data_IF_857551186911
#
_entry.id   IF_857551186911
#
_cell.length_a   1.000
_cell.length_b   1.000
_cell.length_c   1.000
_cell.angle_alpha   90.00
_cell.angle_beta   90.00
_cell.angle_gamma   90.00
#
_symmetry.space_group_name_H-M   'P 1'
#
loop_
_entity.id
_entity.type
_entity.pdbx_description
1 polymer ?
#
# COMPACT_ATOMS: atom_id res chain seq x y z
N UNK A 1 -0.67 -18.10 1.35
CA UNK A 1 -1.16 -18.32 0.10
C UNK A 1 -0.30 -17.15 -1.07
N UNK A 2 0.23 -17.33 -2.08
CA UNK A 2 1.00 -16.37 -3.10
C UNK A 2 0.28 -16.16 -4.07
N UNK A 3 0.59 -15.16 -4.47
CA UNK A 3 -0.37 -14.50 -6.11
C UNK A 3 1.04 -14.05 -7.07
N UNK A 4 0.84 -14.29 -8.40
CA UNK A 4 1.52 -13.91 -8.93
C UNK A 4 1.23 -12.87 -10.34
N UNK A 5 1.61 -11.78 -10.20
CA UNK A 5 0.54 -11.07 -11.45
C UNK A 5 2.04 -10.19 -12.17
N UNK A 6 1.50 -9.99 -13.50
CA UNK A 6 2.45 -9.30 -14.67
C UNK A 6 1.56 -7.69 -15.10
N UNK A 7 2.01 -7.13 -14.53
CA UNK A 7 1.52 -5.54 -15.11
C UNK A 7 2.49 -4.53 -16.18
N UNK A 8 1.89 -4.61 -17.57
CA UNK A 8 2.78 -4.13 -18.71
C UNK A 8 2.62 -2.50 -18.44
N UNK A 9 1.65 -1.64 -17.82
CA UNK A 9 1.75 -0.83 -17.71
C UNK A 9 1.39 0.01 -16.27
N UNK A 10 1.74 1.01 -15.14
CA UNK A 10 0.97 1.06 -14.12
C UNK A 10 0.07 1.44 -13.86
N UNK A 11 -0.83 1.94 -15.16
CA UNK A 11 -2.10 2.19 -15.18
C UNK A 11 -3.39 1.02 -15.72
N UNK A 12 -2.40 -0.07 -15.91
CA UNK A 12 -3.06 -1.48 -16.04
C UNK A 12 -2.67 -2.13 -15.06
N UNK A 13 -3.62 -2.01 -14.13
CA UNK A 13 -3.50 -2.14 -12.53
C UNK A 13 -4.99 -3.19 -12.22
N UNK A 14 -6.02 -3.11 -13.07
CA UNK A 14 -7.59 -3.69 -12.80
C UNK A 14 -7.13 -5.06 -11.91
N UNK A 15 -6.32 -6.10 -12.39
CA UNK A 15 -5.79 -7.75 -11.67
C UNK A 15 -5.91 -7.62 -10.48
N UNK A 16 -4.92 -6.39 -10.00
CA UNK A 16 -4.12 -5.95 -8.61
C UNK A 16 -4.95 -5.64 -7.69
N UNK A 17 -6.24 -4.70 -8.76
CA UNK A 17 -7.08 -3.54 -7.84
C UNK A 17 -8.39 -4.74 -7.46
N UNK A 18 -8.68 -5.70 -7.87
CA UNK A 18 -9.83 -7.20 -7.87
C UNK A 18 -9.18 -7.61 -6.84
N UNK A 19 -7.91 -8.07 -7.02
CA UNK A 19 -7.42 -9.26 -5.77
C UNK A 19 -7.14 -8.28 -4.80
N UNK A 20 -6.66 -7.26 -4.11
CA UNK A 20 -6.56 -6.33 -3.45
C UNK A 20 -8.22 -6.52 -2.72
N UNK A 21 -8.80 -6.07 -3.80
CA UNK A 21 -10.30 -5.74 -2.90
C UNK A 21 -11.04 -6.87 -2.69
N UNK A 22 -10.84 -8.41 -3.39
CA UNK A 22 -11.50 -9.24 -2.31
C UNK A 22 -10.29 -9.75 -1.13
N UNK A 23 -8.93 -9.81 -1.05
CA UNK A 23 -8.11 -9.54 0.25
C UNK A 23 -9.10 -8.78 1.40
N UNK A 24 -9.32 -7.60 1.00
CA UNK A 24 -9.54 -6.59 1.87
C UNK A 24 -10.59 -6.97 2.61
N UNK A 25 -11.35 -8.07 2.79
CA UNK A 25 -12.84 -8.37 3.30
C UNK A 25 -11.82 -9.38 4.30
N UNK A 26 -10.48 -9.54 4.44
CA UNK A 26 -9.98 -10.81 5.40
C UNK A 26 -8.50 -10.26 6.00
N UNK A 27 -8.20 -9.02 5.24
CA UNK A 27 -6.69 -8.58 5.31
C UNK A 27 -6.90 -6.89 5.65
N UNK A 28 -6.09 -6.46 6.55
CA UNK A 28 -6.54 -4.89 6.68
C UNK A 28 -5.24 -4.18 6.60
N UNK A 29 -3.88 -4.64 5.98
CA UNK A 29 -2.72 -3.92 5.68
C UNK A 29 -2.01 -4.30 4.72
N UNK A 30 -2.07 -3.86 3.79
CA UNK A 30 -0.52 -4.25 2.64
C UNK A 30 0.09 -3.38 2.48
N UNK A 31 1.36 -4.04 2.41
CA UNK A 31 2.69 -3.39 2.58
C UNK A 31 2.81 -3.69 0.93
N UNK A 32 3.58 -2.78 0.47
CA UNK A 32 3.98 -2.50 -0.86
C UNK A 32 5.84 -2.54 -1.04
N UNK A 33 6.93 -3.22 -1.66
CA UNK A 33 7.97 -3.50 -1.53
C UNK A 33 8.53 -3.11 -2.86
N UNK A 34 9.92 -2.49 -3.00
CA UNK A 34 10.12 -2.45 -4.01
C UNK A 34 10.92 -0.74 -4.65
N UNK A 35 11.54 -1.24 -5.68
CA UNK A 35 12.68 0.19 -5.19
C UNK A 35 12.11 1.50 -6.05
N UNK A 36 12.48 2.55 -5.68
CA UNK A 36 12.14 3.64 -6.21
C UNK A 36 12.26 3.41 -7.65
N UNK A 37 10.72 4.32 -7.99
CA UNK A 37 10.26 4.53 -9.58
C UNK A 37 9.33 3.09 -9.69
N UNK A 38 9.17 1.88 -8.71
CA UNK A 38 8.90 0.29 -9.21
C UNK A 38 7.27 0.66 -9.45
N UNK A 39 6.13 2.36 -8.86
CA UNK A 39 5.37 2.52 -9.40
C UNK A 39 4.00 2.10 -7.75
N UNK A 40 4.76 2.64 -6.70
CA UNK A 40 4.23 1.64 -5.24
C UNK A 40 3.63 2.84 -4.88
N UNK A 41 3.38 3.96 -5.06
CA UNK A 41 2.60 4.83 -5.07
C UNK A 41 1.47 5.10 -5.91
N UNK A 42 1.76 4.83 -7.28
CA UNK A 42 1.08 4.71 -8.39
C UNK A 42 -0.13 3.74 -8.42
N UNK A 43 0.42 2.38 -7.57
CA UNK A 43 -0.65 0.88 -7.32
C UNK A 43 -1.37 1.53 -6.41
N UNK A 44 -1.08 2.31 -5.14
CA UNK A 44 -1.78 2.35 -3.80
C UNK A 44 -2.79 3.23 -4.24
N UNK A 45 -2.56 4.56 -5.21
CA UNK A 45 -3.74 5.62 -5.74
C UNK A 45 -5.29 4.84 -6.34
N UNK A 46 -4.13 4.05 -7.07
CA UNK A 46 -5.12 2.79 -8.40
C UNK A 46 -6.28 2.13 -7.40
N UNK A 47 -5.93 1.39 -6.76
CA UNK A 47 -6.28 0.68 -5.61
C UNK A 47 -7.39 1.85 -4.95
N UNK A 48 -6.81 2.80 -4.20
CA UNK A 48 -7.98 3.69 -3.22
C UNK A 48 -8.93 3.80 -4.50
N UNK A 49 -8.76 4.93 -5.71
CA UNK A 49 -9.44 4.91 -6.77
C UNK A 49 -10.82 4.26 -6.69
N UNK A 50 -10.17 2.95 -7.08
CA UNK A 50 -11.53 1.73 -7.39
C UNK A 50 -11.92 1.29 -5.76
N UNK A 51 -11.99 1.97 -4.95
CA UNK A 51 -12.72 1.94 -3.68
C UNK A 51 -13.68 3.19 -3.63
N UNK A 52 -13.49 4.47 -4.24
CA UNK A 52 -14.18 5.61 -4.40
C UNK A 52 -14.11 6.49 -4.03
N UNK A 53 -12.11 6.87 -3.72
CA UNK A 53 -11.69 7.80 -3.34
C UNK A 53 -11.32 8.38 -4.75
N UNK A 54 -11.88 10.30 -4.47
CA UNK A 54 -11.77 10.80 -5.95
C UNK A 54 -9.91 11.01 -5.73
N UNK A 55 -9.57 10.65 -7.28
CA UNK A 55 -8.25 11.43 -7.46
C UNK A 55 -7.92 12.62 -7.09
N UNK A 56 -8.70 13.72 -7.06
CA UNK A 56 -7.99 15.05 -6.48
C UNK A 56 -7.88 15.36 -5.37
N UNK A 57 -8.01 14.33 -4.66
CA UNK A 57 -7.99 14.21 -3.10
C UNK A 57 -6.86 13.62 -2.71
N UNK A 58 -6.52 12.87 -3.73
CA UNK A 58 -5.10 11.62 -2.99
C UNK A 58 -3.55 12.94 -3.36
N UNK A 59 -3.00 12.79 -2.86
CA UNK A 59 -1.49 13.70 -2.84
C UNK A 59 -0.61 12.05 -2.56
N UNK A 60 0.89 12.43 -2.58
CA UNK A 60 1.93 11.84 -2.48
C UNK A 60 2.23 12.11 -1.00
N UNK A 61 2.59 11.63 0.18
CA UNK A 61 3.00 11.66 1.67
C UNK A 61 4.41 12.48 1.20
N UNK A 62 4.30 13.54 0.80
CA UNK A 62 5.35 14.07 0.73
C UNK A 62 6.66 14.38 2.58
N UNK A 63 5.81 15.03 2.82
CA UNK A 63 5.84 15.94 4.14
C UNK A 63 5.82 15.11 5.26
N UNK A 64 4.47 14.12 5.15
CA UNK A 64 3.93 13.82 6.07
C UNK A 64 4.01 12.35 5.96
N UNK A 65 4.27 11.42 7.11
CA UNK A 65 4.33 9.50 7.62
C UNK A 65 3.08 8.97 6.74
N UNK A 66 1.62 9.58 6.82
CA UNK A 66 0.93 9.25 6.71
C UNK A 66 -0.25 10.10 5.79
N UNK A 67 -1.05 9.66 4.80
CA UNK A 67 -2.23 10.84 4.33
C UNK A 67 -3.44 9.62 4.52
N UNK A 68 -4.18 10.47 4.81
CA UNK A 68 -5.84 9.81 5.16
C UNK A 68 -6.47 10.71 4.13
N UNK A 69 -7.44 9.48 3.05
CA UNK A 69 -8.35 9.32 2.16
C UNK A 69 -10.06 8.92 2.25
N UNK A 70 -10.12 9.76 2.24
CA UNK A 70 -12.28 9.59 2.53
C UNK A 70 -12.11 8.85 1.03
N UNK A 71 -13.25 7.83 0.81
CA UNK A 71 -13.90 7.03 0.07
C UNK A 71 -15.68 7.07 -0.03
N UNK A 72 -16.31 6.01 -1.09
CA UNK A 72 -17.33 5.81 -0.70
C UNK A 72 -17.82 5.33 0.83
N UNK A 73 -19.24 5.80 0.88
CA UNK A 73 -19.92 4.90 2.00
C UNK A 73 -19.31 5.44 3.61
N UNK A 74 -18.59 6.60 3.89
CA UNK A 74 -17.74 7.03 4.83
C UNK A 74 -16.37 6.38 4.99
N UNK A 75 -16.27 5.44 3.66
CA UNK A 75 -14.76 4.55 4.23
C UNK A 75 -13.70 5.62 4.34
N UNK A 76 -12.90 5.33 4.93
CA UNK A 76 -11.27 6.13 5.19
C UNK A 76 -9.74 4.75 5.21
N UNK A 77 -9.09 5.66 4.08
CA UNK A 77 -8.20 4.83 4.00
C UNK A 77 -6.64 5.36 4.22
N UNK A 78 -5.42 4.33 4.94
CA UNK A 78 -4.88 5.05 5.24
C UNK A 78 -3.46 4.89 4.13
N UNK A 79 -2.78 5.67 4.10
CA UNK A 79 -1.72 5.36 3.25
C UNK A 79 -0.20 6.05 3.81
N UNK A 80 0.43 5.17 4.26
CA UNK A 80 1.67 5.60 4.90
C UNK A 80 2.59 5.58 3.62
N UNK A 81 4.07 6.41 3.70
CA UNK A 81 5.09 6.26 3.40
C UNK A 81 6.10 6.49 4.39
N UNK A 82 7.04 5.41 4.67
CA UNK A 82 7.63 5.49 5.66
C UNK A 82 9.76 5.82 4.84
N UNK A 83 9.75 6.09 3.84
CA UNK A 83 11.15 6.16 3.38
C UNK A 83 11.82 7.40 4.01
N UNK A 84 11.28 7.91 5.04
CA UNK A 84 12.12 9.29 5.38
C UNK A 84 12.18 8.65 7.04
N UNK A 85 11.73 7.78 7.64
CA UNK A 85 11.71 7.34 8.89
C UNK A 85 13.28 6.89 8.90
N UNK A 86 14.13 7.27 10.19
CA UNK A 86 14.77 6.73 10.66
C UNK A 86 14.67 5.32 12.03
N UNK A 87 13.99 5.90 12.53
CA UNK A 87 13.90 4.46 13.44
C UNK A 87 12.46 4.60 14.05
N UNK A 88 11.64 2.99 13.91
CA UNK A 88 10.78 2.68 14.03
C UNK A 88 9.80 3.34 15.13
N UNK A 89 10.51 3.92 16.13
CA UNK A 89 9.88 4.75 17.06
C UNK A 89 8.66 6.20 16.50
N UNK A 90 9.50 6.77 15.26
CA UNK A 90 8.48 7.84 14.73
C UNK A 90 7.58 7.10 14.51
N UNK A 91 7.19 6.11 14.00
CA UNK A 91 5.89 5.52 13.79
C UNK A 91 4.67 5.49 14.92
N UNK A 92 5.65 5.28 16.13
CA UNK A 92 4.80 4.65 17.21
C UNK A 92 4.42 6.02 17.43
N UNK A 93 5.51 7.56 17.48
CA UNK A 93 4.80 8.39 18.21
C UNK A 93 3.91 9.81 17.51
N UNK A 94 3.33 9.01 16.15
CA UNK A 94 2.23 9.47 15.01
C UNK A 94 0.75 8.91 15.76
N UNK A 95 0.98 7.68 16.41
CA UNK A 95 -0.04 6.70 16.77
C UNK A 95 -0.86 5.55 16.20
N UNK A 96 0.52 4.97 16.40
CA UNK A 96 0.64 3.44 14.97
C UNK A 96 -0.31 2.90 15.55
N UNK A 97 -0.56 2.94 16.60
CA UNK A 97 -1.86 1.53 17.05
C UNK A 97 -3.02 2.09 16.88
N UNK A 98 -3.60 3.29 17.11
CA UNK A 98 -4.96 3.79 16.62
C UNK A 98 -5.16 3.36 15.54
N UNK A 99 -4.09 3.77 14.45
CA UNK A 99 -4.60 2.84 13.29
C UNK A 99 -4.82 1.44 12.72
N UNK A 100 -3.61 0.79 14.06
CA UNK A 100 -4.07 -0.64 13.36
C UNK A 100 -5.95 -0.80 14.12
N UNK A 101 -5.91 -0.42 15.43
CA UNK A 101 -7.09 -0.91 15.92
C UNK A 101 -8.55 -0.09 14.78
N UNK A 102 -8.17 0.87 14.16
CA UNK A 102 -9.14 1.55 13.25
C UNK A 102 -10.41 1.00 12.46
N UNK A 103 -10.01 -0.08 12.07
CA UNK A 103 -10.56 -1.24 10.65
C UNK A 103 -10.48 -0.88 9.80
N UNK A 104 -9.84 0.67 9.05
CA UNK A 104 -9.33 1.13 8.25
C UNK A 104 -8.38 0.11 7.28
N UNK A 105 -8.01 0.65 6.10
CA UNK A 105 -7.46 -0.26 5.36
C UNK A 105 -6.14 0.83 5.61
N UNK A 106 -4.92 -0.26 5.64
CA UNK A 106 -3.83 0.44 5.32
C UNK A 106 -3.07 0.38 4.66
N UNK A 107 -2.69 1.04 3.68
CA UNK A 107 -1.63 0.60 2.69
C UNK A 107 -0.07 1.56 2.81
N UNK A 108 0.94 0.26 2.85
CA UNK A 108 2.86 1.01 3.73
C UNK A 108 2.87 1.02 2.36
N UNK A 109 3.80 2.26 2.04
CA UNK A 109 5.29 2.00 1.45
C UNK A 109 6.65 2.08 2.18
N UNK A 110 7.51 0.83 1.67
CA UNK A 110 8.79 0.98 2.54
C UNK A 110 8.55 0.68 3.95
N UNK A 111 7.93 -0.58 3.86
CA UNK A 111 7.56 -1.33 5.19
C UNK A 111 9.08 -1.89 5.72
N UNK A 112 9.55 -2.10 4.98
CA UNK A 112 10.92 -2.88 5.66
C UNK A 112 11.59 -1.45 6.55
N UNK A 113 11.49 -0.16 6.94
CA UNK A 113 11.78 0.88 7.59
C UNK A 113 11.65 0.59 9.12
N UNK A 114 10.09 -0.21 9.05
CA UNK A 114 9.21 -0.52 10.41
C UNK A 114 8.97 -1.71 10.32
N UNK A 115 9.18 -3.45 9.86
CA UNK A 115 8.93 -4.51 9.99
C UNK A 115 8.67 -4.58 11.26
N UNK A 116 9.33 -4.04 11.98
CA UNK A 116 9.16 -4.68 13.78
C UNK A 116 7.56 -4.27 14.47
N UNK A 117 7.09 -3.70 14.10
CA UNK A 117 5.86 -2.74 14.25
C UNK A 117 4.74 -3.75 13.36
N UNK A 118 4.94 -4.05 12.26
CA UNK A 118 4.11 -4.56 11.30
C UNK A 118 3.17 -5.91 11.18
N UNK A 119 2.20 -6.05 11.71
CA UNK A 119 1.46 -7.32 12.07
C UNK A 119 2.25 -8.47 10.83
N UNK A 120 2.02 -9.10 11.27
CA UNK A 120 2.49 -10.84 10.55
C UNK A 120 1.36 -10.95 9.67
N UNK A 121 0.37 -10.81 10.06
CA UNK A 121 -0.85 -11.22 8.67
C UNK A 121 -1.03 -10.22 7.80
N UNK A 122 0.27 -9.23 7.90
CA UNK A 122 -0.46 -7.84 6.78
C UNK A 122 0.21 -8.73 5.52
N UNK A 123 -0.26 -8.31 4.16
CA UNK A 123 0.07 -8.76 2.70
C UNK A 123 0.86 -8.27 2.22
N UNK A 124 2.07 -8.91 1.74
CA UNK A 124 3.30 -8.16 1.11
C UNK A 124 3.30 -8.39 -0.06
N UNK A 125 3.21 -7.33 -0.66
CA UNK A 125 3.35 -7.21 -2.30
C UNK A 125 4.74 -6.66 -2.76
N UNK A 126 5.26 -7.22 -3.51
CA UNK A 126 6.56 -7.46 -3.83
C UNK A 126 6.67 -6.91 -5.28
N UNK A 127 7.67 -5.76 -5.54
CA UNK A 127 7.10 -5.29 -7.08
C UNK A 127 8.32 -5.43 -7.49
N UNK A 128 8.81 -6.38 -8.66
CA UNK A 128 9.67 -7.08 -9.51
C UNK A 128 9.49 -5.31 -10.75
N UNK A 129 11.03 -5.00 -10.86
CA UNK A 129 11.29 -4.11 -12.19
C UNK A 129 12.31 -4.82 -13.32
N UNK A 130 12.27 -4.88 -14.02
CA UNK A 130 13.06 -5.43 -14.90
C UNK A 130 13.97 -3.92 -15.92
N UNK A 131 15.07 -3.37 -15.55
CA UNK A 131 14.81 -2.33 -16.13
C UNK A 131 14.99 -1.78 -17.90
N UNK A 132 14.74 -2.71 -18.55
CA UNK A 132 14.68 -2.59 -19.75
C UNK A 132 13.38 -2.79 -20.22
N UNK A 133 12.82 -3.27 -19.73
CA UNK A 133 10.85 -3.18 -20.12
C UNK A 133 9.76 -2.55 -19.22
N UNK A 134 8.67 -2.30 -19.74
CA UNK A 134 7.69 -1.72 -18.85
C UNK A 134 7.13 -2.67 -17.67
N UNK A 135 7.59 -4.02 -18.00
CA UNK A 135 6.75 -5.00 -17.44
C UNK A 135 7.25 -5.01 -15.93
N UNK A 136 5.97 -4.80 -15.23
CA UNK A 136 6.35 -5.29 -13.68
C UNK A 136 5.74 -6.87 -13.58
N UNK A 137 6.55 -7.08 -12.35
CA UNK A 137 6.15 -8.36 -11.42
C UNK A 137 5.80 -8.20 -10.65
N UNK A 138 4.45 -8.86 -10.12
CA UNK A 138 4.13 -8.21 -8.48
C UNK A 138 4.10 -9.87 -7.71
N UNK A 139 4.63 -10.08 -6.71
CA UNK A 139 4.43 -11.33 -6.08
C UNK A 139 3.40 -10.98 -4.59
N UNK A 140 2.23 -11.44 -4.45
CA UNK A 140 1.46 -11.12 -3.25
C UNK A 140 1.29 -12.03 -2.78
N UNK A 141 2.15 -11.81 -1.10
CA UNK A 141 2.03 -12.96 -0.40
C UNK A 141 0.97 -12.80 0.33
N UNK A 142 -0.29 -13.94 1.42
CA UNK A 142 -0.94 -13.65 2.91
C UNK A 142 -0.35 -14.74 3.43
N UNK A 143 -0.91 -14.49 4.60
CA UNK A 143 -0.59 -15.67 5.75
C UNK A 143 -1.48 -16.60 5.43
#
# INVERSE_FOLDING_TARGET
MIYHLSIGKPDQVEELTKLIHRLSSEFQIFCFQGEMGSGKTTYIKSICSAFGVDDGEMSSPSFAIVNEYSGQNARVFYHFDLDRIEDPSELLRIGWEDYLTSNNLIFIEWPEKAMSLIPEDAVIIRIGHESDVELRTLEITTL
#
